data_IF_369881898746
#
_entry.id   IF_369881898746
#
_cell.length_a   1.000
_cell.length_b   1.000
_cell.length_c   1.000
_cell.angle_alpha   90.00
_cell.angle_beta   90.00
_cell.angle_gamma   90.00
#
_symmetry.space_group_name_H-M   'P 1'
#
loop_
_entity.id
_entity.type
_entity.pdbx_description
1 polymer ?
#
# COMPACT_ATOMS: atom_id res chain seq x y z
N UNK A 1 1.61 -5.87 15.57
CA UNK A 1 3.19 -6.26 14.97
C UNK A 1 3.67 -4.30 14.99
N UNK A 2 4.89 -3.69 15.32
CA UNK A 2 4.93 -2.35 15.29
C UNK A 2 6.06 -2.46 13.67
N UNK A 3 5.60 -1.42 12.97
CA UNK A 3 6.01 -0.77 11.75
C UNK A 3 7.96 -0.62 12.01
N UNK A 4 8.46 -1.00 11.05
CA UNK A 4 9.39 -0.20 11.15
C UNK A 4 9.43 1.31 11.18
N UNK A 5 10.40 1.74 11.63
CA UNK A 5 10.74 3.35 11.73
C UNK A 5 10.76 3.81 10.26
N UNK A 6 11.53 3.43 9.50
CA UNK A 6 11.61 4.55 8.52
C UNK A 6 9.83 4.17 7.54
N UNK A 7 9.09 2.89 7.44
CA UNK A 7 8.21 2.65 7.03
C UNK A 7 6.48 3.56 8.40
N UNK A 8 6.95 3.88 9.42
CA UNK A 8 6.05 4.64 10.21
C UNK A 8 5.95 6.04 9.42
N UNK A 9 7.24 6.67 9.83
CA UNK A 9 7.64 7.77 9.40
C UNK A 9 7.03 8.54 7.55
N UNK A 10 7.45 7.30 7.20
CA UNK A 10 6.80 7.30 5.61
C UNK A 10 5.39 7.47 5.65
N UNK A 11 4.58 6.47 5.79
CA UNK A 11 3.28 6.63 6.27
C UNK A 11 2.77 7.61 7.12
N UNK A 12 3.44 8.35 7.96
CA UNK A 12 2.73 9.47 8.98
C UNK A 12 2.78 10.91 8.02
N UNK A 13 3.88 10.79 7.05
CA UNK A 13 4.00 12.12 6.02
C UNK A 13 2.55 11.85 5.42
N UNK A 14 2.32 10.49 4.56
CA UNK A 14 0.99 10.48 3.69
C UNK A 14 0.20 10.91 4.14
N UNK A 15 -0.11 10.96 5.98
CA UNK A 15 -1.42 11.05 6.45
C UNK A 15 -1.41 12.93 6.61
N UNK A 16 0.00 13.05 7.17
CA UNK A 16 -0.09 14.46 7.14
C UNK A 16 -0.07 15.74 5.32
N UNK A 17 -0.10 14.79 4.56
CA UNK A 17 -0.12 15.58 3.37
C UNK A 17 -1.95 15.37 2.69
N UNK A 18 -2.36 14.24 3.71
CA UNK A 18 -3.69 14.79 2.99
C UNK A 18 -3.88 13.24 1.47
N UNK A 19 -2.74 12.28 1.43
CA UNK A 19 -2.75 11.45 0.43
C UNK A 19 -3.40 10.30 0.43
N UNK A 20 -4.05 10.04 -0.17
CA UNK A 20 -5.09 8.76 -0.02
C UNK A 20 -4.90 7.21 -0.81
N UNK A 21 -4.29 6.88 0.12
CA UNK A 21 -3.57 5.41 0.57
C UNK A 21 -3.88 4.57 0.82
N UNK A 22 -3.85 3.39 0.50
CA UNK A 22 -3.91 1.76 1.14
C UNK A 22 -3.00 0.88 1.22
N UNK A 23 -2.55 0.52 2.27
CA UNK A 23 -1.31 -0.48 2.18
C UNK A 23 -1.99 -2.11 1.98
N UNK A 24 -1.53 -2.48 1.24
CA UNK A 24 -1.66 -3.53 0.77
C UNK A 24 -0.32 -4.70 0.81
N UNK A 25 -0.76 -5.71 0.25
CA UNK A 25 0.57 -6.98 0.11
C UNK A 25 0.75 -7.29 1.42
N UNK A 26 1.86 -7.99 1.63
CA UNK A 26 2.28 -9.17 2.84
C UNK A 26 1.97 -8.11 4.54
N UNK A 27 2.01 -6.53 4.55
CA UNK A 27 2.09 -6.25 5.54
C UNK A 27 0.77 -6.05 6.34
N UNK A 28 -0.52 -5.88 4.74
CA UNK A 28 -2.00 -5.78 5.04
C UNK A 28 -2.47 -7.50 5.27
N UNK A 29 -1.63 -8.61 4.62
CA UNK A 29 -2.35 -9.76 5.42
C UNK A 29 -1.78 -9.87 6.52
N UNK A 30 -0.74 -9.65 7.19
CA UNK A 30 -0.47 -9.99 8.56
C UNK A 30 -1.28 -9.04 9.45
N UNK A 31 -2.20 -7.88 8.84
CA UNK A 31 -2.69 -7.31 9.98
C UNK A 31 -4.21 -7.66 9.54
N UNK A 32 -4.88 -8.63 8.61
CA UNK A 32 -5.80 -8.85 9.08
C UNK A 32 -5.41 -10.59 9.51
N UNK A 33 -4.24 -10.68 10.13
CA UNK A 33 -4.23 -12.13 10.73
C UNK A 33 -3.37 -13.19 10.56
N UNK A 34 -2.87 -12.65 8.95
CA UNK A 34 -2.08 -13.67 8.46
C UNK A 34 -0.41 -13.21 8.96
N UNK A 35 0.69 -14.07 9.56
CA UNK A 35 1.69 -13.94 9.96
C UNK A 35 2.83 -13.81 9.24
N UNK A 36 3.11 -13.00 8.31
CA UNK A 36 4.16 -12.77 7.16
C UNK A 36 5.21 -12.03 7.11
N UNK A 37 6.36 -12.51 6.86
CA UNK A 37 7.69 -11.62 6.67
C UNK A 37 7.64 -10.99 5.25
N UNK A 38 7.66 -9.66 5.43
CA UNK A 38 7.92 -8.56 4.48
C UNK A 38 9.63 -8.08 4.37
N UNK A 39 10.10 -8.15 3.72
CA UNK A 39 10.86 -6.66 3.22
C UNK A 39 10.85 -5.30 2.38
N UNK A 40 9.20 -5.29 2.25
CA UNK A 40 8.78 -3.92 1.46
C UNK A 40 7.47 -3.89 2.03
N UNK A 41 6.67 -2.59 2.49
CA UNK A 41 5.81 -2.10 2.51
C UNK A 41 5.39 -1.80 1.17
N UNK A 42 4.15 -2.51 0.37
CA UNK A 42 3.41 -2.13 -0.70
C UNK A 42 2.02 -1.17 -0.24
N UNK A 43 2.11 -0.13 -0.89
CA UNK A 43 1.63 1.15 -1.05
C UNK A 43 0.47 1.66 -2.39
N UNK A 44 -0.97 0.84 -2.41
CA UNK A 44 -1.64 1.49 -3.17
C UNK A 44 -1.86 2.99 -3.04
N UNK A 45 -1.89 3.76 -4.06
CA UNK A 45 -2.22 5.13 -3.81
C UNK A 45 -2.95 5.45 -5.53
N UNK A 46 -4.33 6.60 -4.75
CA UNK A 46 -4.91 7.08 -5.79
C UNK A 46 -4.22 7.62 -7.00
N UNK A 47 -4.60 7.32 -8.37
CA UNK A 47 -3.63 8.03 -9.32
C UNK A 47 -4.60 8.88 -9.68
N UNK A 48 -5.26 9.87 -9.21
CA UNK A 48 -5.84 11.12 -9.69
C UNK A 48 -4.50 11.90 -9.70
N UNK A 49 -5.05 13.16 -10.31
CA UNK A 49 -3.94 14.53 -10.54
C UNK A 49 -3.78 14.92 -9.14
N UNK A 50 -4.89 14.81 -8.05
CA UNK A 50 -4.77 15.64 -7.11
C UNK A 50 -3.90 15.51 -5.81
N UNK A 51 -4.33 13.67 -5.74
CA UNK A 51 -3.64 12.86 -5.01
C UNK A 51 -2.27 12.65 -5.43
N UNK A 52 -1.68 12.73 -6.87
CA UNK A 52 -0.64 12.63 -7.25
C UNK A 52 0.31 13.81 -6.53
N UNK A 53 -0.05 15.01 -6.61
CA UNK A 53 0.32 16.51 -6.22
C UNK A 53 0.53 16.33 -4.48
N UNK A 54 -0.80 15.62 -4.00
CA UNK A 54 0.16 15.38 -2.19
C UNK A 54 1.24 14.45 -2.12
N UNK A 55 0.66 13.04 -3.06
CA UNK A 55 2.06 12.52 -2.51
C UNK A 55 3.28 13.19 -2.83
N UNK A 56 3.72 13.82 -4.08
CA UNK A 56 4.96 14.83 -4.42
C UNK A 56 5.31 14.64 -3.47
N UNK A 57 4.37 15.84 -2.89
CA UNK A 57 4.57 16.86 -1.56
C UNK A 57 5.00 15.75 -0.48
N UNK A 58 4.37 14.84 -0.30
CA UNK A 58 4.75 13.73 0.92
C UNK A 58 6.25 13.24 0.62
N UNK A 59 6.86 12.90 -0.41
CA UNK A 59 7.91 12.25 -0.89
C UNK A 59 9.00 13.41 -0.55
N UNK A 60 8.83 14.64 -1.35
CA UNK A 60 9.63 15.58 -0.61
C UNK A 60 9.79 16.06 0.40
N UNK A 61 8.55 15.67 1.31
CA UNK A 61 8.82 16.22 2.88
C UNK A 61 9.28 15.00 3.61
N UNK A 62 9.39 13.58 3.02
CA UNK A 62 10.16 12.72 3.45
C UNK A 62 11.77 12.36 2.95
N UNK A 63 12.20 13.07 2.34
CA UNK A 63 13.73 13.38 1.90
C UNK A 63 13.67 12.29 0.60
N UNK A 64 12.90 12.17 0.09
CA UNK A 64 12.61 11.66 -1.46
C UNK A 64 12.54 13.19 -2.72
N UNK A 65 12.94 14.01 -1.90
CA UNK A 65 12.96 15.00 -3.65
C UNK A 65 14.23 15.15 -4.50
N UNK A 66 15.30 14.58 -3.69
CA UNK A 66 16.32 14.20 -4.73
C UNK A 66 16.14 12.96 -5.89
N UNK A 67 15.19 12.13 -5.78
CA UNK A 67 15.03 11.33 -6.39
C UNK A 67 14.11 11.85 -8.15
N UNK A 68 13.58 13.03 -7.82
CA UNK A 68 13.45 13.66 -9.29
C UNK A 68 11.84 12.84 -9.40
N UNK A 69 11.16 12.78 -8.45
CA UNK A 69 9.70 11.95 -8.69
C UNK A 69 8.83 13.14 -8.76
N UNK A 70 7.96 13.36 -9.76
CA UNK A 70 6.96 14.05 -9.74
C UNK A 70 5.56 13.59 -10.00
N UNK A 71 4.75 14.55 -9.54
CA UNK A 71 3.39 13.89 -9.84
C UNK A 71 2.77 12.80 -10.67
N UNK A 72 3.28 13.74 -12.01
CA UNK A 72 3.00 13.16 -13.76
C UNK A 72 3.28 11.68 -13.56
N UNK A 73 4.57 10.93 -12.56
CA UNK A 73 4.72 9.66 -12.07
C UNK A 73 3.71 8.47 -11.95
N UNK A 74 2.73 9.50 -11.04
CA UNK A 74 2.17 8.66 -10.30
C UNK A 74 0.19 8.66 -10.66
N UNK A 75 0.41 9.30 -11.95
CA UNK A 75 -0.98 8.98 -12.60
C UNK A 75 -1.46 8.02 -13.55
N UNK A 76 -0.57 7.43 -14.22
CA UNK A 76 -0.55 6.82 -14.91
C UNK A 76 -0.96 5.20 -14.21
N UNK A 77 -1.34 3.93 -14.48
CA UNK A 77 -2.25 3.16 -14.12
C UNK A 77 -0.83 1.75 -14.24
N UNK A 78 -0.83 0.31 -13.69
CA UNK A 78 0.34 -0.67 -13.96
C UNK A 78 1.55 0.39 -13.42
N UNK A 79 1.84 1.40 -12.62
CA UNK A 79 3.44 1.86 -12.30
C UNK A 79 3.43 1.04 -10.98
N UNK A 80 4.35 1.00 -11.08
CA UNK A 80 5.49 0.14 -9.49
C UNK A 80 6.67 1.11 -9.48
N UNK A 81 6.71 1.64 -8.15
CA UNK A 81 7.76 2.85 -7.80
C UNK A 81 8.49 2.40 -7.00
N UNK A 82 9.47 1.70 -6.76
CA UNK A 82 10.26 1.67 -5.61
C UNK A 82 11.36 2.19 -5.06
N UNK A 83 11.15 2.59 -3.42
CA UNK A 83 11.71 3.78 -3.02
C UNK A 83 12.75 2.54 -1.61
N UNK A 84 13.66 3.04 -1.82
CA UNK A 84 14.58 2.67 -0.86
C UNK A 84 15.08 1.14 -1.49
N UNK A 85 15.86 0.80 -0.20
CA UNK A 85 16.39 -1.03 -0.90
C UNK A 85 15.79 -1.74 0.71
N UNK A 86 15.74 -3.27 0.41
CA UNK A 86 15.45 -4.01 1.59
C UNK A 86 16.65 -3.99 2.47
N UNK A 87 15.88 -4.27 3.83
CA UNK A 87 14.59 -4.60 4.59
C UNK A 87 13.57 -3.79 4.57
N UNK A 88 13.79 -2.69 4.01
CA UNK A 88 12.71 -1.70 4.34
C UNK A 88 12.29 -0.56 3.09
N UNK A 89 12.46 -1.68 2.10
CA UNK A 89 11.89 -0.82 0.92
C UNK A 89 10.34 -0.53 1.11
N UNK A 90 10.25 0.44 0.29
CA UNK A 90 8.90 0.79 0.15
C UNK A 90 8.79 0.63 -1.51
N UNK A 91 7.82 0.07 -2.03
CA UNK A 91 6.80 0.13 -3.34
C UNK A 91 5.47 0.76 -3.78
N UNK A 92 5.64 1.71 -3.69
CA UNK A 92 4.04 2.06 -4.72
C UNK A 92 3.69 1.66 -5.73
N UNK A 93 1.92 1.52 -5.39
CA UNK A 93 1.29 1.21 -6.56
C UNK A 93 0.81 1.67 -7.25
N UNK A 94 0.00 1.94 -8.41
CA UNK A 94 -0.66 3.20 -8.22
C UNK A 94 -2.16 2.31 -9.06
N UNK A 95 -2.11 0.95 -9.55
CA UNK A 95 -3.08 0.15 -9.28
C UNK A 95 -3.30 -1.42 -9.18
N UNK A 96 -4.31 -2.21 -8.24
CA UNK A 96 -4.02 -3.58 -8.37
C UNK A 96 -5.17 -4.09 -8.98
N UNK A 97 -4.62 -5.31 -9.19
CA UNK A 97 -5.31 -6.09 -10.19
C UNK A 97 -6.51 -6.42 -9.46
N UNK A 98 -7.21 -6.71 -10.26
CA UNK A 98 -9.20 -6.71 -9.88
C UNK A 98 -9.76 -5.91 -9.32
N UNK A 99 -9.23 -5.04 -8.76
CA UNK A 99 -9.54 -4.03 -7.79
C UNK A 99 -9.87 -2.53 -8.11
N UNK A 100 -10.65 -1.56 -8.44
CA UNK A 100 -10.28 -0.24 -8.55
C UNK A 100 -10.46 -0.06 -6.86
N UNK A 101 -9.69 1.18 -7.15
CA UNK A 101 -8.73 1.84 -5.87
C UNK A 101 -10.23 2.67 -5.18
N UNK A 102 -11.16 2.91 -5.76
CA UNK A 102 -12.38 3.04 -5.62
C UNK A 102 -13.25 2.28 -4.47
N UNK A 103 -13.32 1.10 -5.38
CA UNK A 103 -13.68 -0.14 -4.67
C UNK A 103 -13.41 -0.35 -3.40
N UNK A 104 -11.78 -0.52 -3.25
CA UNK A 104 -10.69 -0.94 -1.97
C UNK A 104 -10.90 0.53 -1.01
N UNK A 105 -11.04 1.90 -1.59
CA UNK A 105 -11.22 2.61 -0.84
C UNK A 105 -12.21 3.01 0.25
N UNK A 106 -13.43 2.59 -0.10
CA UNK A 106 -14.92 2.49 0.38
C UNK A 106 -14.55 1.22 1.59
N UNK A 107 -14.05 0.40 1.21
CA UNK A 107 -13.98 -0.25 2.03
C UNK A 107 -12.65 -0.72 3.02
N UNK A 108 -11.76 0.41 3.22
CA UNK A 108 -10.69 0.53 4.09
C UNK A 108 -10.96 0.12 5.13
N UNK A 109 -10.10 -0.48 6.04
CA UNK A 109 -9.87 -0.62 7.09
C UNK A 109 -8.84 0.78 7.98
N UNK A 110 -9.41 1.72 8.50
CA UNK A 110 -8.37 2.24 9.50
C UNK A 110 -7.80 1.99 10.45
N UNK A 111 -6.81 1.62 11.17
CA UNK A 111 -5.99 1.43 12.38
C UNK A 111 -4.97 1.95 12.96
N UNK A 112 -5.03 1.90 14.15
CA UNK A 112 -3.63 2.41 14.49
C UNK A 112 -2.67 1.15 14.59
N UNK A 113 -1.57 1.17 14.33
CA UNK A 113 -0.51 0.50 14.43
C UNK A 113 0.55 1.46 15.57
N UNK A 114 0.90 1.42 17.05
CA UNK A 114 1.75 1.93 17.95
C UNK A 114 0.47 3.31 17.83
N UNK A 115 1.29 4.12 17.36
CA UNK A 115 0.08 5.75 17.37
C UNK A 115 0.03 5.96 16.38
N UNK A 116 0.51 5.56 14.91
CA UNK A 116 0.68 5.74 13.82
C UNK A 116 -0.74 5.64 13.09
N UNK A 117 -1.53 6.30 12.39
CA UNK A 117 -2.74 5.43 12.12
C UNK A 117 -2.41 5.27 10.21
N UNK A 118 -3.21 3.89 10.11
CA UNK A 118 -2.63 3.21 9.03
C UNK A 118 -3.76 2.93 8.33
N UNK A 119 -4.29 3.09 6.76
CA UNK A 119 -5.51 2.94 6.37
C UNK A 119 -4.28 1.89 5.37
N UNK A 120 -4.99 0.62 5.69
CA UNK A 120 -5.39 -0.69 5.30
C UNK A 120 -6.31 -0.95 4.68
N UNK A 121 -6.30 -1.80 3.20
CA UNK A 121 -6.83 -3.09 2.71
C UNK A 121 -7.76 -3.28 3.09
N UNK A 122 -9.25 -3.48 2.99
CA UNK A 122 -10.12 -4.26 3.53
C UNK A 122 -9.89 -5.89 3.02
N UNK A 123 -10.38 -6.83 3.94
CA UNK A 123 -10.03 -8.29 3.60
C UNK A 123 -11.08 -8.90 2.35
N UNK A 124 -12.15 -8.13 2.31
CA UNK A 124 -12.86 -8.41 0.77
C UNK A 124 -11.82 -8.37 -0.57
N UNK A 125 -11.20 -6.85 -0.50
CA UNK A 125 -10.57 -6.61 -1.78
C UNK A 125 -9.35 -7.06 -1.68
N UNK A 126 -8.99 -7.43 -0.83
CA UNK A 126 -7.84 -8.36 -0.88
C UNK A 126 -7.89 -9.71 -1.27
N UNK A 127 -9.29 -10.30 -0.85
CA UNK A 127 -9.50 -11.37 -1.12
C UNK A 127 -9.68 -11.49 -3.01
N UNK A 128 -10.06 -10.42 -3.07
CA UNK A 128 -10.61 -10.21 -4.64
C UNK A 128 -9.27 -9.93 -5.72
N UNK A 129 -8.50 -9.01 -5.01
CA UNK A 129 -6.99 -9.06 -6.00
C UNK A 129 -6.53 -10.02 -5.77
N UNK A 130 -5.95 -11.38 -5.22
CA UNK A 130 -5.43 -12.47 -4.48
C UNK A 130 -6.10 -13.65 -5.68
N UNK A 131 -7.35 -13.62 -5.67
CA UNK A 131 -8.02 -14.35 -6.75
C UNK A 131 -7.88 -13.95 -8.13
N UNK A 132 -7.75 -12.70 -8.26
CA UNK A 132 -7.73 -12.24 -9.59
C UNK A 132 -5.75 -12.36 -10.56
N UNK A 133 -5.13 -12.27 -9.44
CA UNK A 133 -3.61 -12.54 -9.68
C UNK A 133 -3.28 -14.07 -9.73
N UNK A 134 -4.09 -15.09 -9.44
CA UNK A 134 -3.66 -16.31 -9.02
C UNK A 134 -2.56 -17.09 -9.54
N UNK A 135 -1.51 -16.26 -8.61
CA UNK A 135 -0.18 -17.23 -7.92
C UNK A 135 -0.77 -18.29 -7.35
N UNK A 136 0.71 -18.85 -6.87
CA UNK A 136 0.33 -20.18 -6.01
C UNK A 136 0.34 -19.43 -4.59
N UNK A 137 1.01 -18.70 -4.43
CA UNK A 137 1.38 -18.00 -3.51
C UNK A 137 0.13 -17.20 -2.60
N UNK A 138 -0.63 -16.53 -3.93
CA UNK A 138 -1.79 -16.02 -3.59
C UNK A 138 -3.21 -17.12 -3.53
N UNK A 139 -3.00 -18.00 -3.74
CA UNK A 139 -4.03 -18.84 -3.64
C UNK A 139 -3.73 -20.00 -2.44
N UNK A 140 -2.66 -20.28 -2.10
CA UNK A 140 -2.13 -20.25 -0.09
C UNK A 140 -2.82 -19.00 0.90
N UNK A 141 -2.68 -17.78 0.40
CA UNK A 141 -3.16 -16.55 1.31
C UNK A 141 -4.59 -16.50 1.34
N UNK A 142 -5.29 -17.22 -0.09
CA UNK A 142 -6.85 -17.06 0.13
C UNK A 142 -7.37 -18.46 1.25
N UNK A 143 -6.62 -19.83 1.34
CA UNK A 143 -7.01 -20.58 1.99
C UNK A 143 -6.44 -20.02 3.34
N UNK A 144 -5.59 -19.66 4.13
CA UNK A 144 -5.66 -18.64 4.91
C UNK A 144 -6.13 -17.63 5.45
N UNK A 145 -6.95 -17.01 4.69
CA UNK A 145 -8.02 -16.34 4.69
C UNK A 145 -9.35 -16.82 5.06
N UNK A 146 -9.19 -18.13 4.62
CA UNK A 146 -10.77 -18.69 4.66
C UNK A 146 -11.36 -18.61 3.64
N UNK A 147 -10.91 -18.30 2.21
CA UNK A 147 -11.54 -18.10 1.24
C UNK A 147 -10.54 -18.52 0.39
N UNK A 148 -11.02 -20.10 -0.02
CA UNK A 148 -11.28 -20.85 -1.73
C UNK A 148 -11.32 -19.98 -2.96
N UNK A 149 -10.74 -20.52 -3.23
CA UNK A 149 -11.48 -20.04 -4.70
C UNK A 149 -10.24 -19.63 -5.89
#
# INVERSE_FOLDING_TARGET
>A
MPLPEDWRAFIESLNSNGVEYLVVGAVALAHHGIPRYSGDLDVLVRNSTENADRLEAALAGFGFAGLGLKAADFVDSYRVIQLGIPPNRIDLLTSLTGVTFDEAWGARVEALVGETRVNFIGREALILNKRRTGRAQDKADLEALGASG
#
